data_IF_044004708978
#
_entry.id   IF_044004708978
#
_cell.length_a   1.000
_cell.length_b   1.000
_cell.length_c   1.000
_cell.angle_alpha   90.00
_cell.angle_beta   90.00
_cell.angle_gamma   90.00
#
_symmetry.space_group_name_H-M   'P 1'
#
loop_
_entity.id
_entity.type
_entity.pdbx_description
1 polymer ?
#
# COMPACT_ATOMS: atom_id res chain seq x y z
N UNK A 1 -20.02 31.43 7.83
CA UNK A 1 -18.62 31.37 8.28
C UNK A 1 -18.26 29.88 7.60
N UNK A 2 -17.49 30.09 6.37
CA UNK A 2 -16.71 29.27 5.89
C UNK A 2 -15.37 28.78 5.82
N UNK A 3 -14.86 28.08 7.12
CA UNK A 3 -13.44 27.55 7.61
C UNK A 3 -12.87 27.17 6.21
N UNK A 4 -12.71 27.97 5.25
CA UNK A 4 -11.43 27.48 4.31
C UNK A 4 -10.74 26.75 5.14
N UNK A 5 -10.55 25.61 4.55
CA UNK A 5 -9.47 24.19 5.42
C UNK A 5 -8.21 24.65 4.38
N UNK A 6 -7.35 24.67 5.26
CA UNK A 6 -5.77 25.00 4.74
C UNK A 6 -5.74 24.04 4.16
N UNK A 7 -5.57 23.86 2.86
CA UNK A 7 -5.23 22.51 2.16
C UNK A 7 -3.28 22.50 2.52
N UNK A 8 -3.17 21.55 3.29
CA UNK A 8 -1.90 21.29 3.98
C UNK A 8 -1.70 20.72 3.12
N UNK A 9 -0.05 21.61 2.22
CA UNK A 9 0.56 21.55 1.29
C UNK A 9 0.78 19.77 0.84
N UNK A 10 0.30 18.62 0.49
CA UNK A 10 0.47 17.22 0.41
C UNK A 10 2.01 16.96 -0.26
N UNK A 11 2.63 16.62 1.28
CA UNK A 11 4.28 15.83 1.21
C UNK A 11 4.03 14.90 0.09
N UNK A 12 5.08 14.58 -1.01
CA UNK A 12 5.25 13.01 -1.51
C UNK A 12 5.09 11.98 -0.32
N UNK A 13 5.75 12.13 0.84
CA UNK A 13 5.86 11.17 1.62
C UNK A 13 3.74 10.93 2.22
N UNK A 14 3.30 11.77 2.29
CA UNK A 14 2.01 11.95 2.83
C UNK A 14 1.19 11.25 1.56
N UNK A 15 1.79 11.39 0.24
CA UNK A 15 1.21 10.91 -0.53
C UNK A 15 1.32 9.12 -0.98
N UNK A 16 2.42 9.11 -0.36
CA UNK A 16 3.19 7.84 -0.50
C UNK A 16 2.18 6.95 0.88
N UNK A 17 1.90 7.22 1.93
CA UNK A 17 1.56 6.61 3.37
C UNK A 17 -0.04 6.67 3.22
N UNK A 18 -0.93 7.58 2.07
CA UNK A 18 -2.04 7.45 1.47
C UNK A 18 -2.37 5.89 0.53
N UNK A 19 -1.22 6.34 0.04
CA UNK A 19 -1.07 5.04 -0.96
C UNK A 19 -1.21 3.19 -0.65
N UNK A 20 -0.31 3.29 0.43
CA UNK A 20 -0.13 1.86 1.08
C UNK A 20 -1.42 1.81 1.96
N UNK A 21 -1.72 2.82 2.59
CA UNK A 21 -3.26 2.35 2.91
C UNK A 21 -4.52 1.96 1.87
N UNK A 22 -4.06 2.47 1.13
CA UNK A 22 -5.26 1.98 0.29
C UNK A 22 -4.83 0.85 -0.51
N UNK A 23 -3.19 -0.02 -0.30
CA UNK A 23 -2.75 -1.21 -1.15
C UNK A 23 -3.87 -1.96 0.24
N UNK A 24 -3.67 -1.79 1.25
CA UNK A 24 -3.25 -2.80 2.59
C UNK A 24 -4.97 -2.52 2.62
N UNK A 25 -5.85 -1.92 2.16
CA UNK A 25 -7.25 -2.07 2.49
C UNK A 25 -7.86 -2.86 1.13
N UNK A 26 -7.17 -2.54 -0.10
CA UNK A 26 -7.64 -3.55 -1.33
C UNK A 26 -7.33 -4.68 -1.15
N UNK A 27 -6.24 -5.47 -0.92
CA UNK A 27 -5.78 -6.91 -0.33
C UNK A 27 -6.95 -7.20 1.14
N UNK A 28 -6.61 -6.32 1.90
CA UNK A 28 -7.76 -7.02 3.09
C UNK A 28 -9.44 -7.35 2.31
N UNK A 29 -9.91 -6.57 1.23
CA UNK A 29 -10.92 -7.17 0.67
C UNK A 29 -10.88 -8.07 -0.09
N UNK A 30 -9.40 -8.54 -0.66
CA UNK A 30 -9.87 -9.44 -1.54
C UNK A 30 -8.75 -10.92 -1.16
N UNK A 31 -8.60 -10.59 -0.16
CA UNK A 31 -8.02 -11.96 0.74
C UNK A 31 -9.15 -12.96 1.10
N UNK A 32 -10.55 -13.20 0.82
CA UNK A 32 -11.76 -13.36 1.49
C UNK A 32 -11.26 -15.13 1.27
N UNK A 33 -10.48 -15.56 0.97
CA UNK A 33 -10.19 -17.07 0.85
C UNK A 33 -8.57 -17.46 1.49
N UNK A 34 -8.17 -18.06 2.30
CA UNK A 34 -7.29 -18.87 2.75
C UNK A 34 -6.54 -19.74 1.66
N UNK A 35 -5.23 -19.31 1.32
CA UNK A 35 -4.35 -19.73 0.47
C UNK A 35 -3.12 -20.22 0.93
N UNK A 36 -2.10 -20.90 0.97
CA UNK A 36 -0.81 -21.08 0.49
C UNK A 36 -0.13 -20.30 0.98
N UNK A 37 0.59 -19.90 1.98
CA UNK A 37 1.58 -18.35 2.22
C UNK A 37 0.78 -17.57 2.45
N UNK A 38 -0.79 -17.59 2.41
CA UNK A 38 -1.64 -16.17 3.50
C UNK A 38 -0.92 -15.80 4.60
N UNK A 39 -0.25 -16.62 5.03
CA UNK A 39 -0.14 -15.84 6.45
C UNK A 39 0.85 -15.30 6.66
N UNK A 40 2.02 -15.15 5.57
CA UNK A 40 3.26 -14.09 5.05
C UNK A 40 2.38 -12.97 4.72
N UNK A 41 1.46 -12.75 4.42
CA UNK A 41 0.16 -11.76 3.87
C UNK A 41 -0.06 -10.92 4.54
N UNK A 42 -1.03 -12.01 5.26
CA UNK A 42 -1.48 -11.39 6.82
C UNK A 42 -0.35 -10.91 8.23
N UNK A 43 1.30 -10.92 8.07
CA UNK A 43 1.89 -10.46 8.77
C UNK A 43 2.71 -9.18 8.32
N UNK A 44 2.38 -9.58 6.65
CA UNK A 44 3.03 -7.89 5.96
C UNK A 44 1.46 -7.01 6.46
N UNK A 45 0.27 -7.39 6.36
CA UNK A 45 -0.51 -6.39 6.80
C UNK A 45 -0.77 -5.92 8.25
N UNK A 46 -0.35 -6.99 8.58
CA UNK A 46 -0.22 -5.94 10.15
C UNK A 46 1.33 -5.38 10.73
N UNK A 47 2.43 -6.08 10.05
CA UNK A 47 3.42 -5.12 9.98
C UNK A 47 3.32 -3.42 9.50
N UNK A 48 2.56 -3.61 7.89
CA UNK A 48 2.62 -1.92 7.47
C UNK A 48 1.87 -1.32 8.15
N UNK A 49 0.62 -2.04 8.83
CA UNK A 49 -0.64 -1.01 9.34
C UNK A 49 0.41 -0.22 10.82
N UNK A 50 0.93 -0.85 11.56
CA UNK A 50 2.15 -0.61 12.32
C UNK A 50 2.72 0.52 11.80
N UNK A 51 3.61 0.46 10.63
CA UNK A 51 4.18 1.22 9.95
C UNK A 51 3.58 2.56 9.64
N UNK A 52 2.25 2.17 9.26
CA UNK A 52 1.40 3.63 8.77
C UNK A 52 1.13 4.24 10.25
N UNK A 53 0.73 3.71 10.55
CA UNK A 53 0.66 4.16 12.44
C UNK A 53 1.26 5.35 12.99
N UNK A 54 2.83 5.17 12.52
CA UNK A 54 3.61 5.75 13.18
C UNK A 54 3.43 7.04 13.12
N UNK A 55 3.76 8.22 13.70
CA UNK A 55 3.85 9.64 13.53
C UNK A 55 4.43 9.96 12.42
N UNK A 56 6.23 9.60 12.34
CA UNK A 56 6.62 9.54 11.57
C UNK A 56 6.54 8.41 10.34
N UNK A 57 6.35 8.89 9.17
CA UNK A 57 6.79 8.12 7.99
C UNK A 57 7.54 8.92 7.06
N UNK A 58 8.53 7.52 6.53
CA UNK A 58 9.32 8.53 5.52
C UNK A 58 9.32 7.41 4.30
N UNK A 59 10.37 7.79 3.38
CA UNK A 59 10.87 6.78 2.25
C UNK A 59 10.75 5.67 1.98
N UNK A 60 11.94 5.34 3.44
CA UNK A 60 12.60 4.02 3.37
C UNK A 60 11.20 2.61 4.12
N UNK A 61 10.54 3.54 5.09
CA UNK A 61 9.20 2.58 5.18
C UNK A 61 7.97 2.61 3.57
N UNK A 62 8.43 3.46 3.19
CA UNK A 62 7.46 2.90 1.36
C UNK A 62 8.15 1.87 1.00
N UNK A 63 9.28 2.19 0.68
CA UNK A 63 10.01 0.86 -0.38
C UNK A 63 10.44 -0.26 0.66
N UNK A 64 10.46 -0.39 1.88
CA UNK A 64 10.21 -1.50 2.70
C UNK A 64 9.01 -2.19 2.33
N UNK A 65 7.89 -1.47 2.62
CA UNK A 65 6.50 -1.83 2.61
C UNK A 65 6.28 -2.03 0.78
N UNK A 66 6.72 -2.15 -0.13
CA UNK A 66 6.52 -2.44 -1.77
C UNK A 66 7.64 -3.68 -1.95
N UNK A 67 8.91 -3.16 -1.42
CA UNK A 67 9.76 -4.82 -1.48
C UNK A 67 9.14 -5.70 -0.89
N UNK A 68 8.69 -5.82 0.47
CA UNK A 68 7.90 -7.04 1.06
C UNK A 68 6.65 -7.68 0.70
N UNK A 69 6.27 -7.15 0.08
CA UNK A 69 4.80 -7.08 -0.64
C UNK A 69 4.97 -7.86 -1.97
N UNK A 70 6.62 -7.35 -2.71
CA UNK A 70 7.05 -8.07 -4.09
C UNK A 70 7.03 -9.59 -3.47
N UNK A 71 8.33 -9.75 -2.59
CA UNK A 71 9.00 -10.80 -2.25
C UNK A 71 7.60 -12.07 -1.65
N UNK A 72 6.51 -11.78 -1.36
CA UNK A 72 5.40 -12.14 -0.93
C UNK A 72 4.31 -12.51 -2.26
N UNK A 73 4.35 -11.85 -3.38
CA UNK A 73 4.26 -11.98 -4.82
C UNK A 73 4.62 -13.03 -5.54
N UNK A 74 6.24 -12.72 -5.64
CA UNK A 74 6.78 -13.79 -6.28
C UNK A 74 6.61 -15.56 -6.03
N UNK A 75 6.77 -15.44 -4.25
CA UNK A 75 6.63 -16.75 -3.40
C UNK A 75 5.40 -17.29 -3.71
N UNK A 76 3.97 -16.16 -4.36
CA UNK A 76 2.71 -16.62 -3.87
C UNK A 76 2.52 -17.74 -5.02
N UNK A 77 2.14 -19.03 -4.81
CA UNK A 77 2.12 -20.39 -6.19
C UNK A 77 0.73 -20.08 -6.56
N UNK A 78 -0.21 -19.61 -5.95
CA UNK A 78 -1.48 -19.84 -7.04
C UNK A 78 -1.81 -18.36 -7.58
N UNK A 79 -1.57 -18.83 -8.94
CA UNK A 79 -1.66 -17.50 -9.68
C UNK A 79 -3.01 -16.72 -9.92
N UNK A 80 -3.72 -16.89 -9.21
CA UNK A 80 -5.09 -16.06 -10.03
C UNK A 80 -4.78 -14.72 -8.77
N UNK A 81 -4.35 -15.71 -6.57
CA UNK A 81 -3.98 -14.64 -6.14
C UNK A 81 -2.63 -13.86 -6.18
N UNK A 82 -1.55 -14.73 -7.00
CA UNK A 82 -0.26 -13.71 -7.13
C UNK A 82 -0.95 -12.65 -8.07
N UNK A 83 -1.85 -12.84 -9.06
CA UNK A 83 -2.57 -11.58 -10.15
C UNK A 83 -3.15 -10.32 -9.16
N UNK A 84 -3.83 -10.95 -8.76
CA UNK A 84 -4.68 -10.23 -7.68
C UNK A 84 -3.79 -9.32 -6.79
N UNK A 85 -2.94 -9.73 -5.87
CA UNK A 85 -1.74 -8.97 -5.15
C UNK A 85 -1.08 -7.81 -6.34
N UNK A 86 -0.59 -8.34 -7.32
CA UNK A 86 -0.16 -7.44 -7.96
C UNK A 86 -0.72 -6.82 -8.99
N UNK A 87 -1.63 -6.61 -9.11
CA UNK A 87 -2.76 -5.74 -9.03
C UNK A 87 -2.91 -4.81 -8.37
N UNK A 88 -3.11 -4.92 -7.12
CA UNK A 88 -3.56 -4.37 -5.69
C UNK A 88 -2.57 -3.36 -5.66
N UNK A 89 -1.33 -3.58 -6.34
CA UNK A 89 -0.19 -2.68 -5.61
C UNK A 89 -0.24 -1.32 -7.11
N UNK A 90 -0.09 -2.32 -8.21
CA UNK A 90 0.18 -1.44 -10.00
C UNK A 90 -1.00 -0.30 -10.21
N UNK A 91 -2.42 -0.83 -9.59
CA UNK A 91 -3.69 0.19 -9.62
C UNK A 91 -3.04 1.24 -8.95
N UNK A 92 -2.32 1.48 -7.66
CA UNK A 92 -1.89 2.23 -7.22
C UNK A 92 -0.70 3.18 -7.59
N UNK A 93 -0.17 2.30 -8.31
CA UNK A 93 1.36 2.44 -8.61
C UNK A 93 1.48 4.16 -9.30
N UNK A 94 0.03 3.43 -10.44
CA UNK A 94 -0.20 4.43 -11.66
C UNK A 94 -1.23 5.54 -11.09
N UNK A 95 -2.13 5.77 -10.10
CA UNK A 95 -2.75 6.58 -9.18
C UNK A 95 -1.64 7.68 -8.56
N UNK A 96 -0.54 7.57 -8.61
CA UNK A 96 0.95 7.98 -7.76
C UNK A 96 1.17 9.06 -9.18
N UNK A 97 1.74 8.28 -9.90
CA UNK A 97 2.28 8.84 -11.52
C UNK A 97 1.93 9.91 -11.46
N UNK A 98 0.25 9.97 -11.79
CA UNK A 98 -0.55 11.28 -12.37
C UNK A 98 -1.09 12.22 -11.29
N UNK A 99 0.06 12.19 -9.47
CA UNK A 99 -0.14 13.28 -8.98
C UNK A 99 0.89 13.63 -8.63
N UNK A 100 2.04 13.03 -9.16
CA UNK A 100 3.45 13.54 -9.35
C UNK A 100 4.14 14.89 -10.51
N UNK A 101 2.68 14.50 -11.72
CA UNK A 101 2.82 15.68 -12.31
C UNK A 101 1.75 16.98 -12.10
N UNK A 102 2.00 17.70 -11.23
CA UNK A 102 1.75 19.19 -11.23
C UNK A 102 2.86 20.03 -9.87
N UNK A 103 4.05 19.76 -10.63
CA UNK A 103 4.98 21.14 -10.64
C UNK A 103 5.93 21.60 -11.94
#
# INVERSE_FOLDING_TARGET
MSQRQINKMQTDTDVKRKAIKQVVAHIRKKITSEYVGSEHLKEWLTEIESIIAKEEFDIKDYIHARKSLNDIIERTLDEEMRFKLRDSWFSLGKALEKKAKIN
#
